data_IF_135178092353
#
_entry.id   IF_135178092353
#
_cell.length_a   1.000
_cell.length_b   1.000
_cell.length_c   1.000
_cell.angle_alpha   90.00
_cell.angle_beta   90.00
_cell.angle_gamma   90.00
#
_symmetry.space_group_name_H-M   'P 1'
#
loop_
_entity.id
_entity.type
_entity.pdbx_description
1 polymer ?
#
# COMPACT_ATOMS: atom_id res chain seq x y z
N UNK A 1 6.24 36.22 -37.50
CA UNK A 1 4.58 36.27 -38.36
C UNK A 1 3.91 35.42 -37.51
N UNK A 2 2.73 35.87 -37.80
CA UNK A 2 1.05 35.40 -37.03
C UNK A 2 0.46 34.54 -38.02
N UNK A 3 0.64 32.95 -38.20
CA UNK A 3 -0.38 32.20 -38.90
C UNK A 3 -1.52 32.08 -39.06
N UNK A 4 -2.65 32.82 -39.79
CA UNK A 4 -3.68 32.50 -39.93
C UNK A 4 -4.01 31.47 -40.38
N UNK A 5 -4.79 30.66 -39.20
CA UNK A 5 -5.79 29.06 -40.03
C UNK A 5 -6.84 29.81 -40.43
N UNK A 6 -7.61 29.79 -41.43
CA UNK A 6 -8.55 29.83 -42.58
C UNK A 6 -9.33 28.46 -42.29
N UNK A 7 -9.79 28.27 -41.31
CA UNK A 7 -11.43 27.79 -40.71
C UNK A 7 -12.32 27.53 -42.32
N UNK A 8 -11.62 27.44 -43.26
CA UNK A 8 -12.71 26.73 -44.47
C UNK A 8 -13.30 25.19 -44.44
N UNK A 9 -14.88 25.28 -43.88
CA UNK A 9 -15.51 23.71 -44.28
C UNK A 9 -14.70 22.92 -43.65
N UNK A 10 -13.95 22.82 -42.70
CA UNK A 10 -13.39 21.60 -41.89
C UNK A 10 -14.75 20.97 -40.86
N UNK A 11 -14.92 19.78 -41.22
CA UNK A 11 -15.67 19.17 -40.02
C UNK A 11 -14.85 18.87 -39.11
N UNK A 12 -14.59 19.55 -37.46
CA UNK A 12 -13.73 19.49 -36.69
C UNK A 12 -14.27 18.16 -35.92
N UNK A 13 -13.72 17.14 -35.96
CA UNK A 13 -14.25 16.26 -34.71
C UNK A 13 -13.65 16.13 -33.82
N UNK A 14 -14.25 16.62 -32.76
CA UNK A 14 -13.69 16.69 -31.12
C UNK A 14 -13.83 15.30 -30.63
N UNK A 15 -12.50 14.37 -31.59
CA UNK A 15 -12.15 13.29 -30.29
C UNK A 15 -11.82 13.17 -28.90
N UNK A 16 -11.24 13.89 -28.27
CA UNK A 16 -10.37 13.85 -27.54
C UNK A 16 -11.54 14.55 -26.02
N UNK A 17 -12.07 13.69 -25.33
CA UNK A 17 -12.77 13.85 -24.48
C UNK A 17 -13.22 12.67 -24.08
N UNK A 18 -12.08 12.55 -23.31
CA UNK A 18 -12.01 11.24 -22.08
C UNK A 18 -12.62 11.33 -20.82
N UNK A 19 -13.68 10.75 -19.91
CA UNK A 19 -14.08 10.32 -18.95
C UNK A 19 -13.62 9.20 -18.64
N UNK A 20 -13.19 9.33 -17.03
CA UNK A 20 -12.55 8.07 -16.61
C UNK A 20 -12.90 8.38 -14.87
N UNK A 21 -13.80 7.40 -14.66
CA UNK A 21 -14.07 6.81 -13.29
C UNK A 21 -13.40 6.76 -12.36
N UNK A 22 -12.95 7.16 -11.29
CA UNK A 22 -11.91 6.58 -10.21
C UNK A 22 -12.65 5.62 -9.22
N UNK A 23 -13.86 6.25 -8.81
CA UNK A 23 -14.60 4.97 -8.25
C UNK A 23 -16.13 5.33 -8.21
N UNK A 24 -17.11 4.90 -8.08
CA UNK A 24 -18.36 5.03 -7.96
C UNK A 24 -18.56 5.45 -6.31
N UNK A 25 -19.49 5.99 -5.57
CA UNK A 25 -19.74 6.33 -4.53
C UNK A 25 -20.34 5.14 -3.81
N UNK A 26 -19.69 4.74 -2.82
CA UNK A 26 -19.61 4.11 -1.40
C UNK A 26 -20.39 4.13 -0.34
N UNK A 27 -21.03 5.92 0.05
CA UNK A 27 -21.81 5.93 1.17
C UNK A 27 -22.16 7.59 1.40
N UNK A 28 -23.87 7.07 1.63
CA UNK A 28 -24.38 8.43 1.45
C UNK A 28 -25.74 7.63 0.75
N UNK A 29 -26.90 8.77 0.63
CA UNK A 29 -28.17 8.42 0.38
C UNK A 29 -28.41 8.51 -1.04
N UNK A 30 -29.38 7.25 -1.67
CA UNK A 30 -29.26 7.22 -3.29
C UNK A 30 -28.34 7.64 -3.76
N UNK A 31 -27.09 6.76 -3.94
CA UNK A 31 -25.94 6.96 -4.57
C UNK A 31 -26.31 6.26 -5.64
N UNK A 32 -27.54 5.27 -6.04
CA UNK A 32 -27.29 4.58 -6.85
C UNK A 32 -27.81 5.55 -8.51
N UNK A 33 -28.52 6.58 -7.65
CA UNK A 33 -28.85 7.91 -8.82
C UNK A 33 -28.48 8.91 -9.47
N UNK A 34 -26.53 8.65 -8.73
CA UNK A 34 -25.56 9.54 -8.86
C UNK A 34 -24.53 8.73 -9.85
N UNK A 35 -24.33 8.81 -11.00
CA UNK A 35 -24.14 8.57 -11.94
C UNK A 35 -22.91 9.22 -12.33
N UNK A 36 -21.77 8.73 -13.49
CA UNK A 36 -20.72 9.57 -13.40
C UNK A 36 -20.61 10.06 -15.27
N UNK A 37 -19.82 10.59 -15.53
CA UNK A 37 -19.98 10.96 -16.96
C UNK A 37 -20.16 12.13 -17.54
N UNK A 38 -20.63 13.15 -18.81
CA UNK A 38 -20.92 14.29 -19.35
C UNK A 38 -22.71 14.09 -18.90
N UNK A 39 -22.66 14.85 -18.18
CA UNK A 39 -24.56 15.22 -17.65
C UNK A 39 -24.91 16.53 -17.98
N UNK A 40 -24.09 17.55 -18.36
CA UNK A 40 -24.39 19.05 -18.26
C UNK A 40 -23.93 19.79 -20.02
N UNK A 41 -24.47 20.75 -20.00
CA UNK A 41 -23.88 21.58 -20.93
C UNK A 41 -22.67 21.52 -21.66
N UNK A 42 -21.91 21.21 -22.44
CA UNK A 42 -21.14 21.25 -22.84
C UNK A 42 -20.64 22.45 -24.33
N UNK A 43 -20.59 23.81 -23.97
CA UNK A 43 -20.53 24.88 -24.57
C UNK A 43 -18.76 24.77 -25.29
N UNK A 44 -18.44 25.48 -26.32
CA UNK A 44 -17.29 26.25 -27.19
C UNK A 44 -17.60 27.64 -27.04
N UNK A 45 -16.79 28.66 -26.44
CA UNK A 45 -16.63 30.04 -26.17
C UNK A 45 -15.54 29.93 -27.25
N UNK A 46 -15.61 31.73 -27.35
CA UNK A 46 -14.46 32.60 -28.14
C UNK A 46 -14.57 32.54 -29.44
N UNK A 47 -15.88 32.18 -30.20
CA UNK A 47 -16.04 32.55 -31.42
C UNK A 47 -16.35 33.97 -31.97
N UNK A 48 -16.18 34.45 -33.09
CA UNK A 48 -16.94 35.73 -33.13
C UNK A 48 -18.35 35.95 -33.59
N UNK A 49 -18.94 34.74 -33.21
CA UNK A 49 -20.50 34.49 -33.42
C UNK A 49 -21.58 34.58 -32.09
N UNK A 50 -20.63 34.54 -31.03
CA UNK A 50 -21.20 33.89 -29.67
C UNK A 50 -20.78 32.68 -29.31
N UNK A 51 -21.36 32.04 -28.48
CA UNK A 51 -21.29 30.47 -28.30
C UNK A 51 -21.82 29.26 -28.87
N UNK A 52 -21.16 28.21 -28.81
CA UNK A 52 -21.65 26.88 -29.70
C UNK A 52 -21.88 26.26 -28.81
N UNK A 53 -23.55 25.69 -28.64
CA UNK A 53 -23.50 24.49 -27.93
C UNK A 53 -23.51 23.34 -27.95
N UNK A 54 -22.88 22.27 -27.91
CA UNK A 54 -22.70 20.94 -27.98
C UNK A 54 -23.36 19.93 -27.75
N UNK A 55 -24.22 20.49 -26.58
CA UNK A 55 -25.09 19.58 -25.98
C UNK A 55 -26.43 19.37 -27.19
N UNK A 56 -26.55 19.64 -28.19
CA UNK A 56 -27.81 19.67 -28.80
C UNK A 56 -27.05 18.58 -30.55
N UNK A 57 -25.94 17.97 -30.53
CA UNK A 57 -25.35 17.91 -31.42
C UNK A 57 -25.10 16.34 -31.37
N UNK A 58 -24.91 15.68 -31.88
CA UNK A 58 -24.87 14.17 -32.19
C UNK A 58 -23.58 13.78 -31.50
N UNK A 59 -23.67 12.67 -30.62
CA UNK A 59 -22.36 12.13 -30.11
C UNK A 59 -21.95 11.19 -30.30
N UNK A 60 -20.73 10.37 -30.16
CA UNK A 60 -20.34 9.20 -30.80
C UNK A 60 -19.84 8.60 -29.50
N UNK A 61 -19.85 7.67 -29.14
CA UNK A 61 -19.80 6.72 -27.81
C UNK A 61 -18.75 5.45 -27.48
N UNK A 62 -17.69 5.88 -27.07
CA UNK A 62 -16.78 4.60 -26.96
C UNK A 62 -16.30 4.06 -25.56
N UNK A 63 -17.03 2.89 -25.35
CA UNK A 63 -16.74 2.71 -23.55
C UNK A 63 -15.10 1.87 -23.52
N UNK A 64 -14.09 2.11 -22.91
CA UNK A 64 -12.65 1.64 -22.91
C UNK A 64 -12.14 1.87 -23.56
N UNK A 65 -10.80 1.51 -23.67
CA UNK A 65 -9.40 1.78 -24.43
C UNK A 65 -9.38 1.07 -25.67
N UNK A 66 -8.49 0.82 -27.02
CA UNK A 66 -8.32 -0.28 -27.49
C UNK A 66 -7.01 -1.58 -27.12
N UNK A 67 -6.29 -0.78 -25.99
CA UNK A 67 -5.46 -1.90 -25.48
C UNK A 67 -6.07 -2.68 -24.39
N UNK A 68 -7.53 -2.41 -23.67
CA UNK A 68 -7.30 -3.07 -22.83
C UNK A 68 -9.20 -4.52 -23.71
N UNK A 69 -9.80 -4.13 -24.84
CA UNK A 69 -10.58 -4.80 -25.71
C UNK A 69 -9.23 -5.97 -26.41
N UNK A 70 -8.12 -4.91 -27.03
CA UNK A 70 -7.17 -6.28 -27.54
C UNK A 70 -6.52 -7.01 -26.33
N UNK A 71 -6.81 -6.55 -25.50
CA UNK A 71 -5.67 -7.72 -24.20
C UNK A 71 -4.81 -7.40 -23.65
N UNK A 72 -4.07 -6.04 -24.48
CA UNK A 72 -2.39 -6.63 -24.63
C UNK A 72 -1.84 -6.69 -23.42
N UNK A 73 -2.32 -6.58 -22.10
CA UNK A 73 -1.98 -7.11 -20.82
C UNK A 73 -1.72 -8.73 -20.15
N UNK A 74 -2.31 -9.41 -20.85
CA UNK A 74 -2.22 -10.45 -20.72
C UNK A 74 -0.80 -11.19 -22.02
N UNK A 75 -0.50 -12.30 -21.50
CA UNK A 75 0.81 -13.03 -21.74
C UNK A 75 0.53 -13.13 -23.61
N UNK A 76 -0.40 -13.87 -23.60
CA UNK A 76 -0.10 -14.81 -25.11
C UNK A 76 -0.94 -13.45 -26.26
N UNK A 77 -1.42 -12.25 -25.57
CA UNK A 77 -2.32 -11.42 -26.18
C UNK A 77 -1.23 -10.02 -26.67
N UNK A 78 0.25 -9.99 -25.85
CA UNK A 78 0.29 -9.29 -25.39
C UNK A 78 1.14 -8.52 -26.80
N UNK A 79 1.70 -9.24 -27.98
CA UNK A 79 2.43 -9.24 -29.18
C UNK A 79 1.28 -9.12 -30.17
N UNK A 80 0.01 -9.12 -29.99
CA UNK A 80 -0.93 -8.15 -31.23
C UNK A 80 -0.57 -6.84 -31.41
N UNK A 81 -0.06 -6.32 -30.47
CA UNK A 81 0.14 -4.43 -30.32
C UNK A 81 1.39 -4.29 -31.06
N UNK A 82 1.75 -3.53 -31.98
CA UNK A 82 2.65 -3.05 -32.66
C UNK A 82 3.61 -2.08 -31.65
N UNK A 83 4.44 -2.83 -30.82
CA UNK A 83 5.30 -2.40 -29.82
C UNK A 83 7.01 -0.89 -30.35
N UNK A 84 6.63 -0.26 -29.99
CA UNK A 84 8.01 0.09 -30.08
C UNK A 84 9.47 0.43 -29.07
N UNK A 85 10.03 0.31 -29.59
CA UNK A 85 11.37 0.56 -28.05
C UNK A 85 11.41 1.96 -27.68
N UNK A 86 11.40 2.12 -26.63
CA UNK A 86 11.48 3.79 -25.92
C UNK A 86 13.04 4.01 -25.64
N UNK A 87 13.11 5.13 -25.96
CA UNK A 87 14.37 5.71 -25.86
C UNK A 87 14.41 6.82 -24.35
N UNK A 88 15.45 6.30 -23.96
CA UNK A 88 15.47 7.34 -22.31
C UNK A 88 15.48 8.72 -22.89
N UNK A 89 15.60 10.05 -23.67
CA UNK A 89 15.31 11.03 -24.19
C UNK A 89 14.12 10.62 -24.43
N UNK A 90 12.78 9.91 -24.65
CA UNK A 90 11.53 10.43 -25.06
C UNK A 90 10.55 10.77 -24.62
N UNK A 91 10.25 11.73 -24.87
CA UNK A 91 9.19 12.90 -23.49
C UNK A 91 7.80 12.33 -23.59
N UNK A 92 7.76 12.53 -22.31
CA UNK A 92 6.41 11.34 -21.73
C UNK A 92 5.50 12.09 -22.57
N UNK A 93 4.63 10.84 -23.21
CA UNK A 93 3.72 10.47 -23.70
C UNK A 93 2.46 10.62 -22.62
N UNK A 94 1.27 10.97 -22.82
CA UNK A 94 -0.36 10.95 -22.05
C UNK A 94 -0.69 9.30 -23.17
N UNK A 95 -1.72 8.84 -22.27
CA UNK A 95 -2.47 7.94 -23.42
C UNK A 95 -2.05 6.66 -23.76
N UNK A 96 -0.51 6.13 -23.34
CA UNK A 96 0.46 5.30 -23.43
C UNK A 96 0.37 4.13 -22.97
N UNK A 97 0.54 3.22 -23.68
CA UNK A 97 0.93 1.90 -22.82
C UNK A 97 2.40 1.27 -23.05
N UNK A 98 3.00 0.78 -21.81
CA UNK A 98 4.19 0.32 -21.71
C UNK A 98 4.41 -1.15 -21.43
N UNK A 99 5.25 -1.79 -21.99
CA UNK A 99 5.52 -3.02 -22.05
C UNK A 99 7.14 -3.25 -21.43
N UNK A 100 7.13 -4.31 -19.90
CA UNK A 100 8.72 -5.01 -20.20
C UNK A 100 8.94 -6.42 -19.41
N UNK A 101 9.71 -6.73 -19.55
CA UNK A 101 9.66 -8.00 -18.20
C UNK A 101 10.15 -8.11 -17.61
N UNK A 102 10.38 -8.44 -16.50
CA UNK A 102 11.59 -8.61 -15.11
C UNK A 102 11.56 -9.63 -14.68
N UNK A 103 12.49 -10.19 -13.74
CA UNK A 103 12.76 -11.13 -12.73
C UNK A 103 12.13 -10.95 -11.43
N UNK A 104 11.36 -11.98 -10.62
CA UNK A 104 11.32 -12.16 -9.44
C UNK A 104 12.18 -11.53 -8.31
N UNK A 105 12.01 -10.69 -7.18
CA UNK A 105 13.01 -10.50 -6.51
C UNK A 105 13.31 -11.91 -5.20
N UNK A 106 14.60 -11.99 -4.96
CA UNK A 106 14.67 -13.95 -4.04
C UNK A 106 13.94 -13.17 -2.92
N UNK A 107 13.83 -15.18 -2.49
CA UNK A 107 13.18 -15.14 -1.32
C UNK A 107 11.60 -14.55 -0.90
N UNK A 108 11.55 -14.54 -0.01
CA UNK A 108 9.25 -14.71 0.20
C UNK A 108 8.72 -13.26 0.20
N UNK A 109 9.92 -12.32 1.31
CA UNK A 109 9.52 -10.92 1.10
C UNK A 109 8.16 -9.97 0.08
N UNK A 110 7.23 -9.58 0.81
CA UNK A 110 6.35 -8.78 -0.01
C UNK A 110 6.61 -8.30 -1.10
N UNK A 111 6.21 -8.06 -2.60
CA UNK A 111 6.86 -7.31 -3.58
C UNK A 111 5.51 -6.21 -3.74
N UNK A 112 6.74 -5.19 -4.28
CA UNK A 112 5.55 -4.13 -4.43
C UNK A 112 5.99 -3.07 -6.02
N UNK A 113 5.35 -3.09 -6.89
CA UNK A 113 6.09 -1.98 -8.13
C UNK A 113 6.30 -0.82 -7.80
N UNK A 114 7.14 -0.10 -7.52
CA UNK A 114 7.42 1.36 -7.38
C UNK A 114 7.19 2.20 -8.39
N UNK A 115 6.17 2.74 -8.71
CA UNK A 115 5.45 3.88 -9.86
C UNK A 115 5.23 5.01 -9.23
N UNK A 116 6.42 5.30 -8.66
CA UNK A 116 6.44 7.08 -7.71
C UNK A 116 6.97 8.07 -9.15
N UNK A 117 7.77 7.24 -9.91
CA UNK A 117 7.93 8.12 -11.78
C UNK A 117 6.70 8.44 -12.46
N UNK A 118 5.42 7.75 -12.25
CA UNK A 118 4.54 7.89 -13.02
C UNK A 118 3.35 8.99 -12.63
N UNK A 119 2.27 9.26 -13.51
CA UNK A 119 1.06 10.01 -12.94
C UNK A 119 -0.23 9.31 -13.11
N UNK A 120 -0.45 8.92 -13.74
CA UNK A 120 -1.92 8.13 -13.41
C UNK A 120 -2.35 7.08 -14.41
N UNK A 121 -3.01 6.27 -14.19
CA UNK A 121 -3.09 4.42 -14.71
C UNK A 121 -3.43 3.43 -13.65
N UNK A 122 -2.98 2.39 -15.00
CA UNK A 122 -3.41 0.97 -14.69
C UNK A 122 -2.19 0.44 -15.13
N UNK A 123 -2.17 -0.87 -14.30
CA UNK A 123 -0.81 -1.94 -14.18
C UNK A 123 -1.27 -2.99 -13.92
N UNK A 124 -0.66 -4.61 -15.09
CA UNK A 124 -0.79 -5.92 -14.82
C UNK A 124 0.71 -6.30 -14.54
N UNK A 125 0.30 -7.42 -14.16
CA UNK A 125 1.36 -8.60 -13.70
C UNK A 125 1.41 -9.77 -14.56
N UNK A 126 1.63 -10.23 -15.38
CA UNK A 126 1.24 -11.78 -16.04
C UNK A 126 0.04 -12.08 -16.42
N UNK A 127 -0.64 -10.35 -16.88
CA UNK A 127 -2.22 -10.57 -16.95
C UNK A 127 -3.41 -9.86 -16.11
N UNK A 128 -2.62 -10.58 -14.19
CA UNK A 128 -3.55 -9.89 -13.68
C UNK A 128 -2.98 -8.28 -13.43
N UNK A 129 -4.79 -7.97 -13.20
CA UNK A 129 -4.19 -6.27 -12.70
C UNK A 129 -3.92 -6.11 -11.26
N UNK A 130 -3.02 -5.41 -11.19
CA UNK A 130 -2.58 -5.08 -9.56
C UNK A 130 -3.35 -3.80 -9.50
N UNK A 131 -3.92 -3.20 -9.81
CA UNK A 131 -4.68 -2.33 -9.77
C UNK A 131 -4.60 -1.01 -10.29
N UNK A 132 -5.33 0.57 -9.92
CA UNK A 132 -5.15 2.20 -10.76
C UNK A 132 -4.15 2.48 -9.59
N UNK A 133 -3.38 3.25 -10.04
CA UNK A 133 -1.99 4.16 -9.28
C UNK A 133 -2.29 5.59 -9.87
N UNK A 134 -2.52 6.75 -8.97
CA UNK A 134 -2.35 7.97 -9.03
C UNK A 134 -1.41 8.08 -8.10
N UNK A 135 -0.08 8.76 -8.81
CA UNK A 135 1.47 9.51 -7.69
C UNK A 135 0.71 10.89 -7.64
N UNK A 136 -0.54 11.78 -7.14
CA UNK A 136 -0.57 13.00 -6.87
C UNK A 136 -0.57 12.83 -5.45
N UNK A 137 0.80 14.23 -5.77
CA UNK A 137 0.91 15.15 -4.00
C UNK A 137 -0.20 15.30 -3.37
N UNK A 138 -0.41 14.76 -2.23
CA UNK A 138 -1.29 15.23 -1.31
C UNK A 138 -1.01 17.05 -1.16
N UNK A 139 -1.80 17.83 -0.81
CA UNK A 139 -1.72 19.09 -0.33
C UNK A 139 -0.63 19.13 1.27
N UNK A 140 -0.01 19.95 1.77
CA UNK A 140 1.07 19.78 2.80
C UNK A 140 -0.01 20.45 3.87
N UNK A 141 -1.25 21.41 3.74
CA UNK A 141 -1.98 21.86 4.67
C UNK A 141 -3.31 20.95 4.93
N UNK A 142 -3.64 21.53 6.34
CA UNK A 142 -4.36 20.60 6.79
C UNK A 142 -3.97 19.48 7.89
N UNK A 143 -2.60 19.15 7.48
CA UNK A 143 -1.84 18.23 8.90
C UNK A 143 -1.19 18.91 10.07
N UNK A 144 -2.38 18.81 11.48
CA UNK A 144 -2.27 19.30 12.72
C UNK A 144 -0.86 18.35 13.15
N UNK A 145 -0.51 18.49 14.42
CA UNK A 145 0.25 17.61 14.99
C UNK A 145 -0.55 15.94 15.27
N UNK A 146 0.00 15.50 14.39
CA UNK A 146 -0.79 13.77 14.41
C UNK A 146 0.32 13.31 13.27
N UNK A 147 0.38 11.93 13.00
CA UNK A 147 -0.36 10.56 13.40
C UNK A 147 1.26 9.30 13.85
N UNK A 148 0.67 8.47 14.32
CA UNK A 148 1.63 7.80 14.56
C UNK A 148 2.29 6.45 13.44
N UNK A 149 1.90 7.00 12.46
CA UNK A 149 2.09 5.83 10.98
C UNK A 149 2.68 6.85 9.73
N UNK A 150 2.74 8.36 10.03
CA UNK A 150 3.61 9.24 9.05
C UNK A 150 2.38 9.30 8.09
N UNK A 151 2.47 10.05 6.68
CA UNK A 151 1.86 9.98 5.17
C UNK A 151 1.65 8.81 4.17
N UNK A 152 0.80 8.29 4.02
CA UNK A 152 0.23 7.40 2.97
C UNK A 152 0.95 7.88 1.88
N UNK A 153 1.57 8.29 1.62
CA UNK A 153 2.90 8.07 -0.15
C UNK A 153 2.67 7.04 -0.43
N UNK A 154 1.65 6.42 -1.11
CA UNK A 154 1.74 4.81 -2.06
C UNK A 154 2.06 5.21 -3.29
N UNK A 155 3.99 5.76 -3.85
CA UNK A 155 3.66 5.05 -4.91
C UNK A 155 4.31 3.31 -5.61
N UNK A 156 3.95 3.23 -4.07
CA UNK A 156 4.00 1.45 -4.09
C UNK A 156 3.29 0.72 -4.53
N UNK A 157 3.05 -0.13 -5.11
CA UNK A 157 1.43 -1.52 -5.14
C UNK A 157 1.85 -2.58 -5.32
N UNK A 158 1.14 -3.10 -4.43
CA UNK A 158 1.39 -4.86 -4.44
C UNK A 158 1.26 -5.57 -5.31
N UNK A 159 2.58 -6.67 -5.45
CA UNK A 159 2.15 -7.90 -5.97
C UNK A 159 2.06 -9.04 -5.68
N UNK A 160 0.87 -9.86 -5.15
CA UNK A 160 1.19 -10.72 -5.09
C UNK A 160 2.74 -11.92 -5.21
N UNK A 161 2.57 -12.96 -4.36
CA UNK A 161 4.20 -13.37 -4.80
C UNK A 161 3.67 -14.70 -5.35
N UNK A 162 2.06 -15.10 -5.95
CA UNK A 162 1.91 -16.25 -6.18
C UNK A 162 1.27 -16.28 -7.56
N UNK A 163 1.39 -14.70 -8.01
CA UNK A 163 1.64 -14.40 -9.39
C UNK A 163 2.49 -14.26 -10.13
N UNK A 164 3.95 -14.18 -9.26
CA UNK A 164 5.18 -14.11 -10.29
C UNK A 164 5.41 -15.52 -10.27
N UNK A 165 6.39 -15.81 -11.66
CA UNK A 165 7.50 -16.76 -12.14
C UNK A 165 8.88 -16.11 -11.62
N UNK A 166 9.90 -16.94 -11.58
CA UNK A 166 11.39 -16.75 -11.19
C UNK A 166 11.55 -15.96 -12.27
N UNK A 167 11.48 -15.81 -13.20
CA UNK A 167 11.85 -15.40 -14.49
C UNK A 167 11.00 -14.81 -15.22
N UNK A 168 11.07 -13.81 -16.28
CA UNK A 168 10.45 -13.70 -17.29
C UNK A 168 8.95 -12.74 -17.44
N UNK A 169 8.60 -12.31 -15.91
CA UNK A 169 7.52 -11.83 -15.61
C UNK A 169 6.95 -10.92 -16.56
N UNK A 170 5.59 -11.13 -17.09
CA UNK A 170 5.22 -9.26 -17.86
C UNK A 170 4.88 -8.58 -17.59
N UNK A 171 5.57 -7.17 -17.09
CA UNK A 171 4.93 -5.76 -16.58
C UNK A 171 4.15 -5.28 -18.05
N UNK A 172 2.77 -4.80 -17.79
CA UNK A 172 2.37 -4.16 -18.71
C UNK A 172 1.83 -2.90 -18.14
N UNK A 173 1.57 -1.74 -18.49
CA UNK A 173 0.71 -0.32 -18.02
C UNK A 173 0.56 0.31 -18.94
N UNK A 174 -0.95 0.86 -18.47
CA UNK A 174 -1.51 2.32 -19.16
C UNK A 174 -1.10 3.61 -18.30
N UNK A 175 -0.43 4.70 -19.20
CA UNK A 175 -0.47 5.85 -18.23
C UNK A 175 -1.07 7.04 -19.10
N UNK A 176 -2.01 7.48 -18.29
CA UNK A 176 -3.48 8.40 -18.88
C UNK A 176 -2.47 9.41 -19.02
N UNK A 177 -1.90 10.45 -18.10
CA UNK A 177 -0.92 12.06 -17.88
C UNK A 177 0.37 12.38 -18.10
N UNK A 178 1.03 10.70 -18.20
CA UNK A 178 2.91 11.00 -18.40
C UNK A 178 3.55 10.29 -17.35
N UNK A 179 4.48 9.95 -17.59
CA UNK A 179 5.65 9.26 -16.71
C UNK A 179 6.69 8.72 -17.23
N UNK A 180 7.74 8.77 -16.44
CA UNK A 180 9.06 8.13 -16.54
C UNK A 180 9.24 6.48 -16.72
N UNK A 181 8.77 6.22 -17.75
CA UNK A 181 8.63 4.50 -17.14
C UNK A 181 10.28 3.81 -16.99
N UNK A 182 11.16 4.18 -17.20
CA UNK A 182 12.64 3.80 -17.16
C UNK A 182 13.10 4.22 -15.23
N UNK A 183 12.82 4.81 -14.56
CA UNK A 183 12.31 5.04 -13.17
C UNK A 183 11.41 4.29 -12.57
N UNK A 184 10.94 3.48 -12.68
CA UNK A 184 9.94 2.40 -12.42
C UNK A 184 10.63 1.48 -11.86
N UNK A 185 10.43 0.74 -10.82
CA UNK A 185 11.21 -0.37 -10.06
C UNK A 185 10.30 -1.23 -8.98
N UNK A 186 10.92 -2.73 -9.46
CA UNK A 186 10.05 -3.90 -8.42
C UNK A 186 11.38 -3.85 -7.31
N UNK A 187 10.62 -3.78 -5.81
CA UNK A 187 10.54 -4.21 -4.83
C UNK A 187 10.36 -4.95 -3.75
N UNK A 188 11.01 -5.88 -3.44
CA UNK A 188 10.89 -6.66 -2.01
C UNK A 188 11.05 -5.68 -0.65
N UNK A 189 9.76 -5.97 -0.49
CA UNK A 189 9.50 -5.44 1.40
C UNK A 189 9.32 -6.39 2.34
N UNK A 190 10.62 -6.40 3.28
CA UNK A 190 10.77 -6.72 4.72
C UNK A 190 9.92 -5.50 5.48
N UNK A 191 9.90 -6.32 6.79
CA UNK A 191 9.33 -5.74 8.03
C UNK A 191 10.64 -5.80 8.74
N UNK A 192 11.53 -4.28 8.84
CA UNK A 192 12.78 -3.96 9.39
C UNK A 192 12.71 -3.46 10.91
N UNK A 193 11.44 -2.87 11.38
CA UNK A 193 10.87 -2.89 12.45
C UNK A 193 9.33 -3.38 12.91
N UNK A 194 9.58 -4.32 13.71
CA UNK A 194 7.94 -4.63 14.31
C UNK A 194 8.02 -3.98 15.72
N UNK A 195 6.37 -3.37 16.25
CA UNK A 195 6.17 -3.25 17.49
C UNK A 195 4.85 -4.12 17.90
N UNK A 196 4.98 -3.76 19.62
CA UNK A 196 3.43 -4.18 19.97
C UNK A 196 3.11 -3.39 21.17
N UNK A 197 2.38 -3.23 21.44
CA UNK A 197 1.68 -2.36 23.14
C UNK A 197 0.51 -3.47 23.68
N UNK A 198 1.04 -4.04 24.55
CA UNK A 198 -0.59 -4.46 25.63
C UNK A 198 -0.43 -4.40 26.66
N UNK A 199 -2.04 -4.18 27.20
CA UNK A 199 -2.21 -3.67 28.19
C UNK A 199 -2.13 -4.88 29.21
N UNK A 200 -2.39 -4.66 30.67
CA UNK A 200 -3.12 -5.70 31.50
C UNK A 200 -4.36 -5.86 31.68
N UNK A 201 -4.99 -4.87 30.78
CA UNK A 201 -6.84 -4.45 30.73
C UNK A 201 -6.88 -5.24 29.06
N UNK A 202 -6.14 -5.52 28.25
CA UNK A 202 -6.41 -5.89 27.30
C UNK A 202 -6.93 -6.87 27.36
N UNK A 203 -8.40 -7.47 26.34
CA UNK A 203 -8.75 -8.81 26.29
C UNK A 203 -8.42 -9.85 25.64
N UNK A 204 -8.23 -11.19 26.26
CA UNK A 204 -7.77 -12.06 26.35
C UNK A 204 -7.93 -12.99 24.45
N UNK A 205 -7.52 -13.48 23.75
CA UNK A 205 -7.77 -14.18 22.40
C UNK A 205 -9.25 -14.57 22.33
N UNK A 206 -9.95 -14.13 21.61
CA UNK A 206 -11.46 -14.66 21.61
C UNK A 206 -11.05 -16.54 21.36
N UNK A 207 -10.29 -17.15 20.70
CA UNK A 207 -9.96 -18.62 20.80
C UNK A 207 -9.85 -19.08 22.35
N UNK A 208 -9.57 -18.70 23.60
CA UNK A 208 -9.46 -19.06 24.87
C UNK A 208 -10.95 -19.03 25.85
N UNK A 209 -12.01 -18.26 25.33
CA UNK A 209 -13.55 -17.63 25.49
C UNK A 209 -14.07 -18.50 25.74
N UNK A 210 -14.19 -19.88 26.59
CA UNK A 210 -15.19 -20.76 26.94
C UNK A 210 -16.38 -20.68 28.28
N UNK A 211 -17.85 -20.40 28.03
CA UNK A 211 -18.65 -20.07 28.75
C UNK A 211 -18.46 -20.49 30.15
N UNK A 212 -17.86 -21.47 30.27
CA UNK A 212 -17.44 -22.38 31.61
C UNK A 212 -16.42 -21.47 32.35
N UNK A 213 -15.70 -20.33 31.63
CA UNK A 213 -14.83 -19.67 32.42
C UNK A 213 -14.53 -18.60 33.62
N UNK A 214 -16.42 -17.97 33.34
CA UNK A 214 -16.93 -17.32 34.70
C UNK A 214 -17.17 -18.21 36.00
N UNK A 215 -17.04 -19.42 36.06
CA UNK A 215 -17.51 -20.66 37.24
C UNK A 215 -16.16 -20.75 37.89
N UNK A 216 -14.94 -21.11 37.73
CA UNK A 216 -13.96 -21.31 38.31
C UNK A 216 -12.61 -20.34 38.53
N UNK A 217 -12.50 -20.24 39.69
CA UNK A 217 -11.51 -19.16 40.16
C UNK A 217 -9.64 -19.60 39.30
N UNK A 218 -9.71 -20.64 39.35
CA UNK A 218 -8.20 -21.09 38.23
C UNK A 218 -8.37 -20.51 36.98
N UNK A 219 -9.88 -19.93 36.24
CA UNK A 219 -9.40 -19.23 35.08
C UNK A 219 -8.87 -17.97 35.00
N UNK A 220 -8.55 -17.67 35.97
CA UNK A 220 -7.38 -16.19 35.83
C UNK A 220 -6.30 -16.36 34.71
N UNK A 221 -5.64 -17.81 34.84
CA UNK A 221 -4.01 -17.73 34.14
C UNK A 221 -4.43 -18.05 32.65
N UNK A 222 -5.41 -18.39 32.38
CA UNK A 222 -6.35 -18.31 30.80
C UNK A 222 -6.87 -17.19 30.71
N UNK A 223 -7.14 -16.19 30.92
CA UNK A 223 -7.62 -14.70 30.41
C UNK A 223 -6.44 -14.04 30.44
N UNK A 224 -5.08 -14.00 30.84
CA UNK A 224 -4.08 -13.35 31.18
C UNK A 224 -3.39 -12.66 29.74
N UNK A 225 -3.02 -11.25 29.91
CA UNK A 225 -3.31 -11.02 28.21
C UNK A 225 -1.61 -11.20 27.74
N UNK A 226 -1.56 -11.86 26.00
CA UNK A 226 -0.51 -12.09 25.65
C UNK A 226 0.18 -10.36 24.51
N UNK A 227 1.24 -10.70 24.60
CA UNK A 227 1.76 -10.00 23.57
C UNK A 227 2.69 -10.83 22.43
N UNK A 228 2.41 -10.97 21.47
CA UNK A 228 2.55 -11.74 20.19
C UNK A 228 3.71 -10.84 19.96
N UNK A 229 5.05 -11.02 18.99
CA UNK A 229 6.03 -9.97 18.16
C UNK A 229 6.26 -11.18 17.26
N UNK A 230 6.13 -11.13 16.04
CA UNK A 230 6.69 -12.12 14.82
C UNK A 230 7.40 -11.05 13.94
N UNK A 231 8.20 -11.67 12.95
CA UNK A 231 9.02 -11.54 11.96
C UNK A 231 8.24 -11.67 10.78
N UNK A 232 8.38 -11.34 9.83
CA UNK A 232 8.06 -11.82 8.18
C UNK A 232 9.27 -13.39 7.96
N UNK A 233 8.01 -14.32 7.60
CA UNK A 233 9.12 -15.62 6.96
C UNK A 233 10.35 -15.43 6.80
N UNK A 234 11.06 -16.45 7.23
CA UNK A 234 12.82 -16.24 6.74
C UNK A 234 13.73 -15.40 6.93
N UNK A 235 12.79 -14.32 8.80
CA UNK A 235 13.73 -13.41 9.45
C UNK A 235 13.59 -13.79 10.82
N UNK A 236 14.74 -13.24 11.83
CA UNK A 236 14.21 -13.58 13.38
C UNK A 236 14.34 -11.64 13.77
N UNK A 237 13.75 -12.19 15.24
CA UNK A 237 14.19 -10.64 15.79
C UNK A 237 15.63 -10.47 16.28
N UNK A 238 16.69 -9.94 15.47
CA UNK A 238 17.65 -9.26 15.49
C UNK A 238 18.28 -8.64 16.99
N UNK A 239 17.25 -7.46 17.35
CA UNK A 239 17.55 -6.85 18.32
C UNK A 239 15.93 -6.54 18.90
N UNK A 240 15.96 -6.11 20.26
CA UNK A 240 15.07 -5.71 21.09
C UNK A 240 15.50 -3.83 20.94
N UNK A 241 15.07 -2.93 20.49
CA UNK A 241 15.29 -1.38 20.47
C UNK A 241 14.52 -0.79 21.80
N UNK A 242 13.42 -0.62 22.29
CA UNK A 242 12.84 -0.58 23.35
C UNK A 242 12.07 -1.68 24.01
N UNK A 243 11.76 -1.67 25.28
CA UNK A 243 10.98 -2.32 26.17
C UNK A 243 10.60 -1.84 27.28
N UNK A 244 9.03 -1.15 27.84
CA UNK A 244 8.86 -0.98 29.08
C UNK A 244 7.56 -1.69 29.02
N UNK A 245 7.64 -2.16 30.25
CA UNK A 245 6.26 -2.32 30.94
C UNK A 245 6.25 -1.93 32.54
N UNK A 246 5.06 -1.06 32.23
CA UNK A 246 4.78 0.29 33.20
C UNK A 246 3.25 1.34 32.58
N UNK A 247 4.54 2.36 32.38
CA UNK A 247 3.60 3.39 31.90
C UNK A 247 3.74 4.10 30.50
N UNK A 248 4.28 3.26 29.57
CA UNK A 248 5.15 3.97 28.24
C UNK A 248 4.33 5.18 27.75
N UNK A 249 5.32 5.91 27.04
CA UNK A 249 4.49 6.84 26.43
C UNK A 249 4.76 6.79 24.72
N UNK A 250 4.05 7.51 23.67
CA UNK A 250 4.38 7.88 22.52
C UNK A 250 3.79 6.67 21.85
N UNK A 251 4.30 5.69 20.37
CA UNK A 251 4.28 4.73 19.86
C UNK A 251 5.36 4.25 18.98
N UNK A 252 5.32 3.23 18.26
CA UNK A 252 6.53 3.00 17.45
C UNK A 252 7.76 3.46 17.31
N UNK A 253 8.54 3.26 17.10
CA UNK A 253 9.84 4.03 16.71
C UNK A 253 9.96 5.51 17.27
N UNK A 254 9.03 5.85 18.18
CA UNK A 254 9.10 6.98 19.15
C UNK A 254 8.44 7.03 20.54
N UNK A 255 8.17 5.44 21.08
CA UNK A 255 8.32 5.19 22.24
C UNK A 255 9.51 5.82 23.29
N UNK A 256 8.75 5.60 24.37
CA UNK A 256 9.58 6.25 25.83
C UNK A 256 9.45 5.89 26.78
N UNK A 257 10.03 5.97 27.94
CA UNK A 257 9.71 5.13 29.13
C UNK A 257 8.83 6.35 30.08
N UNK A 258 7.43 5.72 30.60
CA UNK A 258 6.92 6.58 31.55
C UNK A 258 7.37 6.57 32.77
N UNK A 259 6.29 7.50 33.48
CA UNK A 259 6.88 7.56 35.40
C UNK A 259 6.83 6.33 35.71
N UNK A 260 6.09 5.20 35.42
CA UNK A 260 5.84 3.99 35.74
C UNK A 260 6.62 3.23 34.85
N UNK A 261 8.18 2.69 35.27
CA UNK A 261 8.87 1.31 34.25
C UNK A 261 8.96 0.18 34.80
N UNK A 262 8.63 -0.87 34.66
CA UNK A 262 9.78 -2.20 35.24
C UNK A 262 11.53 -2.56 34.92
N UNK A 263 12.51 -2.00 35.59
CA UNK A 263 13.81 -2.30 34.92
C UNK A 263 14.14 -3.18 34.29
N UNK A 264 13.52 -4.64 34.44
CA UNK A 264 14.00 -5.51 33.96
C UNK A 264 13.10 -5.90 32.60
N UNK A 265 12.48 -5.02 32.13
CA UNK A 265 11.37 -4.99 31.00
C UNK A 265 12.72 -5.50 29.62
N UNK A 266 13.85 -4.33 29.42
CA UNK A 266 14.30 -5.10 28.26
C UNK A 266 15.11 -6.43 28.51
N UNK A 267 16.00 -6.10 29.54
CA UNK A 267 16.48 -7.86 29.80
C UNK A 267 15.51 -9.20 29.43
N UNK A 268 14.29 -9.19 29.74
CA UNK A 268 13.12 -10.11 29.87
C UNK A 268 13.04 -10.36 28.11
N UNK A 269 12.17 -9.39 28.06
CA UNK A 269 11.75 -9.19 26.42
C UNK A 269 12.86 -9.71 25.08
N UNK A 270 14.17 -9.59 25.61
CA UNK A 270 15.50 -9.71 24.44
C UNK A 270 15.57 -10.77 25.03
N UNK A 271 15.89 -11.91 25.90
CA UNK A 271 15.93 -13.18 26.82
C UNK A 271 14.34 -13.97 25.93
N UNK A 272 13.22 -13.76 25.81
CA UNK A 272 12.35 -13.81 25.34
C UNK A 272 12.17 -14.14 23.76
N UNK A 273 12.64 -13.11 23.17
CA UNK A 273 12.56 -12.66 22.28
C UNK A 273 13.57 -12.69 20.51
N UNK A 274 14.71 -12.43 21.22
CA UNK A 274 15.79 -12.00 20.62
C UNK A 274 16.17 -13.27 19.78
N UNK A 275 16.69 -13.48 18.60
CA UNK A 275 17.31 -14.57 17.56
C UNK A 275 16.05 -15.88 17.42
N UNK A 276 15.05 -15.42 17.43
CA UNK A 276 13.36 -16.03 17.10
C UNK A 276 12.60 -15.54 15.83
N UNK A 277 12.20 -16.24 15.05
CA UNK A 277 11.04 -15.69 14.02
C UNK A 277 10.08 -14.84 14.79
N UNK A 278 9.51 -15.60 15.72
CA UNK A 278 8.65 -14.82 16.92
C UNK A 278 8.52 -15.48 18.52
N UNK A 279 7.58 -14.95 19.26
CA UNK A 279 7.75 -14.66 20.38
C UNK A 279 6.59 -14.53 21.09
N UNK A 280 6.07 -15.37 22.45
CA UNK A 280 5.35 -14.89 23.05
C UNK A 280 5.16 -14.41 24.55
N UNK A 281 4.80 -13.25 25.20
CA UNK A 281 4.90 -12.51 26.35
C UNK A 281 3.93 -12.42 26.93
N UNK A 282 3.60 -13.34 28.39
CA UNK A 282 2.57 -12.73 28.97
C UNK A 282 2.53 -11.33 29.97
N UNK A 283 1.67 -10.65 30.04
CA UNK A 283 1.17 -9.56 30.47
C UNK A 283 0.99 -9.54 31.91
N UNK A 284 1.89 -10.02 32.77
CA UNK A 284 1.84 -9.84 34.28
C UNK A 284 2.66 -9.48 35.13
N UNK A 285 2.90 -8.90 36.28
CA UNK A 285 3.57 -8.20 37.03
C UNK A 285 4.65 -9.02 37.60
N UNK A 286 4.08 -11.10 37.67
CA UNK A 286 5.03 -11.85 37.83
C UNK A 286 6.19 -11.89 36.96
N UNK A 287 5.80 -12.08 36.01
CA UNK A 287 6.82 -11.98 34.53
C UNK A 287 7.76 -10.75 34.51
N UNK A 288 7.35 -9.45 34.86
CA UNK A 288 8.44 -8.54 35.44
C UNK A 288 9.34 -8.42 36.46
N UNK A 289 8.91 -9.31 37.05
CA UNK A 289 9.81 -9.49 38.33
C UNK A 289 8.89 -9.06 39.67
N UNK A 290 8.00 -8.28 39.75
CA UNK A 290 7.22 -7.54 40.70
C UNK A 290 6.23 -6.77 40.26
N UNK A 291 5.14 -5.96 40.72
CA UNK A 291 4.57 -4.84 40.35
C UNK A 291 5.01 -3.33 40.21
N UNK A 292 5.26 -2.89 39.47
CA UNK A 292 6.31 -1.71 39.35
C UNK A 292 5.64 -0.69 39.46
N UNK A 293 4.77 -0.16 39.66
CA UNK A 293 3.68 0.77 40.10
C UNK A 293 1.84 0.09 40.70
N UNK A 294 2.01 0.02 41.61
CA UNK A 294 0.59 -0.56 42.31
C UNK A 294 -0.64 0.38 42.39
N UNK A 295 -1.53 0.10 41.86
CA UNK A 295 -2.80 0.83 41.82
C UNK A 295 -2.59 1.35 40.70
N UNK A 296 -1.88 0.89 39.50
CA UNK A 296 -2.20 1.65 38.27
C UNK A 296 -1.91 0.66 37.28
N UNK A 297 -3.00 0.69 35.98
CA UNK A 297 -2.84 -0.31 35.11
C UNK A 297 -1.74 -0.49 34.15
N UNK A 298 -0.73 -1.31 33.78
CA UNK A 298 0.27 -1.26 33.43
C UNK A 298 0.12 -1.71 31.92
N UNK A 299 1.09 -1.28 30.82
CA UNK A 299 1.17 -1.44 29.49
C UNK A 299 2.72 -2.10 29.38
N UNK A 300 2.67 -2.64 28.46
CA UNK A 300 3.90 -3.64 28.14
C UNK A 300 3.90 -2.98 26.90
N UNK A 301 4.83 -1.98 26.29
CA UNK A 301 5.42 -1.68 24.96
C UNK A 301 6.95 -1.79 24.43
N UNK A 302 7.29 -2.86 23.03
CA UNK A 302 8.33 -3.31 23.00
C UNK A 302 8.45 -2.84 21.26
N UNK A 303 9.42 -2.44 21.25
CA UNK A 303 10.12 -1.86 19.63
C UNK A 303 11.11 -3.22 19.44
N UNK A 304 11.24 -4.14 18.02
CA UNK A 304 11.93 -5.01 18.12
C UNK A 304 12.78 -4.77 16.47
N UNK A 305 13.75 -5.10 16.11
CA UNK A 305 14.36 -5.06 14.59
C UNK A 305 14.47 -6.51 14.21
N UNK A 306 13.90 -6.60 13.15
CA UNK A 306 14.00 -8.47 12.28
C UNK A 306 15.43 -8.37 11.40
N UNK A 307 16.07 -8.92 11.25
CA UNK A 307 16.88 -9.34 9.86
C UNK A 307 16.73 -10.96 9.00
N UNK A 308 16.82 -10.72 8.27
CA UNK A 308 17.29 -12.35 7.61
C UNK A 308 17.57 -13.26 8.92
N UNK A 309 17.33 -14.77 8.90
CA UNK A 309 17.62 -15.77 9.61
C UNK A 309 19.14 -15.76 8.96
N UNK A 310 20.49 -15.94 9.64
CA UNK A 310 21.54 -15.75 9.22
C UNK A 310 21.47 -17.55 8.97
N UNK A 311 21.00 -18.08 7.97
CA UNK A 311 21.11 -19.07 7.48
C UNK A 311 22.47 -19.71 7.04
N UNK A 312 23.59 -20.28 7.36
CA UNK A 312 24.22 -21.67 6.79
C UNK A 312 24.36 -22.14 5.96
N UNK A 313 24.43 -20.65 4.81
CA UNK A 313 24.27 -21.52 3.58
C UNK A 313 26.16 -21.95 3.30
N UNK A 314 26.22 -23.17 3.45
CA UNK A 314 27.47 -23.98 3.01
C UNK A 314 26.74 -24.04 1.75
N UNK A 315 27.43 -23.15 0.91
CA UNK A 315 27.25 -23.41 -0.58
C UNK A 315 28.38 -24.61 -1.05
N UNK A 316 27.90 -25.04 -2.04
CA UNK A 316 27.96 -26.14 -3.01
C UNK A 316 27.46 -25.95 -4.32
N UNK A 317 27.95 -25.23 -5.79
CA UNK A 317 27.51 -25.26 -6.56
C UNK A 317 26.51 -25.54 -7.02
#
# INVERSE_FOLDING_TARGET
>A
MAGLMNLGQIVTRLEKTIHGEIAAGNYGAFLEKDGAGFKGQVKLTGFKNGEIDLSEYSWTYQVGLRGEFQKIYMIDESEKAEWTDLTPDASPSTFTWYKTFFDAPNGENPVALDLGSMGKGQAWVNGHHIGRYWTRVAPKDGCGKCDYRGHYHTSKYHIPRSWLQASNNLLVLFEETGGKPFEISVKSRSTQTICAEVSESHYPSLQNWSPSDFIDQNSKNKMTPEMHLQCDDGHTISSIEFASYGTPQGSCQMFSQGQCHAPNSLALVSKACQGKGSCVIRILNSAFGGDPCRGIVKTLAVEAKCAPSSTTSSSQL
#
